data_IF_604675838851
#
_entry.id   IF_604675838851
#
_cell.length_a   1.000
_cell.length_b   1.000
_cell.length_c   1.000
_cell.angle_alpha   90.00
_cell.angle_beta   90.00
_cell.angle_gamma   90.00
#
_symmetry.space_group_name_H-M   'P 1'
#
loop_
_entity.id
_entity.type
_entity.pdbx_description
1 polymer ?
#
# COMPACT_ATOMS: atom_id res chain seq x y z
N UNK A 1 19.98 48.79 -37.89
CA UNK A 1 19.71 47.46 -37.88
C UNK A 1 20.00 47.20 -36.14
N UNK A 2 18.76 46.96 -35.27
CA UNK A 2 18.51 47.14 -34.14
C UNK A 2 18.87 45.94 -33.56
N UNK A 3 19.40 45.47 -33.05
CA UNK A 3 19.76 43.88 -32.05
C UNK A 3 18.78 43.70 -31.26
N UNK A 4 17.48 43.06 -31.23
CA UNK A 4 17.19 42.71 -30.07
C UNK A 4 17.74 41.80 -28.94
N UNK A 5 17.59 42.81 -28.20
CA UNK A 5 17.93 42.12 -26.99
C UNK A 5 17.52 41.21 -26.07
N UNK A 6 18.49 40.10 -25.06
CA UNK A 6 17.99 38.79 -24.10
C UNK A 6 16.81 38.93 -23.41
N UNK A 7 15.78 39.95 -23.04
CA UNK A 7 14.97 40.12 -22.57
C UNK A 7 13.62 40.17 -23.16
N UNK A 8 13.63 40.18 -24.60
CA UNK A 8 12.50 40.06 -25.09
C UNK A 8 12.77 38.58 -25.92
N UNK A 9 13.65 37.82 -25.70
CA UNK A 9 13.63 36.46 -26.34
C UNK A 9 12.95 35.16 -24.78
N UNK A 10 13.09 36.28 -23.61
CA UNK A 10 12.57 35.42 -22.14
C UNK A 10 11.35 35.49 -22.14
N UNK A 11 10.78 36.80 -22.48
CA UNK A 11 9.48 37.22 -22.78
C UNK A 11 8.28 36.35 -23.98
N UNK A 12 9.03 36.13 -24.75
CA UNK A 12 8.18 35.64 -25.97
C UNK A 12 8.38 33.81 -25.35
N UNK A 13 9.06 33.45 -24.78
CA UNK A 13 9.29 31.95 -24.27
C UNK A 13 8.24 31.70 -23.35
N UNK A 14 8.31 32.70 -22.15
CA UNK A 14 7.38 32.46 -21.03
C UNK A 14 5.83 32.54 -21.81
N UNK A 15 5.42 32.97 -22.85
CA UNK A 15 3.56 33.68 -23.32
C UNK A 15 3.77 32.24 -24.30
N UNK A 16 4.57 31.49 -25.14
CA UNK A 16 4.43 30.56 -25.32
C UNK A 16 4.30 29.26 -24.43
N UNK A 17 5.21 29.34 -23.43
CA UNK A 17 4.77 27.89 -22.23
C UNK A 17 3.62 28.04 -22.01
N UNK A 18 3.29 29.46 -21.34
CA UNK A 18 1.82 29.67 -20.82
C UNK A 18 0.33 29.36 -21.71
N UNK A 19 1.08 29.67 -23.17
CA UNK A 19 0.07 29.33 -24.10
C UNK A 19 -0.21 27.54 -23.96
N UNK A 20 0.45 26.89 -24.15
CA UNK A 20 0.72 25.81 -24.20
C UNK A 20 0.00 25.05 -22.61
N UNK A 21 0.40 25.10 -21.51
CA UNK A 21 -0.12 25.30 -20.57
C UNK A 21 -1.75 25.39 -20.83
N UNK A 22 -2.54 26.59 -20.99
CA UNK A 22 -3.47 26.94 -21.33
C UNK A 22 -4.60 25.86 -22.02
N UNK A 23 -3.54 25.44 -23.24
CA UNK A 23 -4.01 24.52 -24.39
C UNK A 23 -4.09 22.71 -23.65
N UNK A 24 -3.21 22.55 -23.07
CA UNK A 24 -3.25 21.11 -22.32
C UNK A 24 -4.12 20.99 -21.39
N UNK A 25 -4.82 22.13 -20.49
CA UNK A 25 -6.10 22.30 -19.73
C UNK A 25 -7.28 22.25 -20.27
N UNK A 26 -7.50 23.00 -21.54
CA UNK A 26 -8.66 22.77 -22.20
C UNK A 26 -8.75 21.41 -22.93
N UNK A 27 -7.67 20.59 -23.37
CA UNK A 27 -7.53 19.37 -24.03
C UNK A 27 -7.24 18.37 -22.85
N UNK A 28 -8.33 17.98 -22.07
CA UNK A 28 -8.02 17.11 -20.87
C UNK A 28 -8.04 15.60 -21.18
N UNK A 29 -8.51 15.09 -22.67
CA UNK A 29 -8.47 14.09 -22.73
C UNK A 29 -7.61 13.31 -23.43
N UNK A 30 -7.09 14.34 -24.23
CA UNK A 30 -5.44 13.95 -25.03
C UNK A 30 -4.62 14.55 -24.18
N UNK A 31 -4.34 15.14 -23.25
CA UNK A 31 -3.49 15.31 -22.24
C UNK A 31 -3.35 14.19 -21.18
N UNK A 32 -4.57 13.62 -21.06
CA UNK A 32 -4.47 12.34 -19.76
C UNK A 32 -3.88 10.69 -20.96
N UNK A 33 -4.57 11.21 -22.52
CA UNK A 33 -3.59 10.01 -22.81
C UNK A 33 -2.07 10.09 -23.40
N UNK A 34 -1.98 11.25 -23.27
CA UNK A 34 -0.27 11.74 -23.78
C UNK A 34 0.34 11.18 -22.51
N UNK A 35 0.10 11.91 -21.14
CA UNK A 35 0.83 11.29 -20.06
C UNK A 35 0.37 9.80 -19.80
N UNK A 36 -0.19 8.84 -19.95
CA UNK A 36 -0.20 7.65 -20.13
C UNK A 36 0.47 7.02 -20.48
N UNK A 37 0.73 7.15 -21.98
CA UNK A 37 1.76 6.82 -23.13
C UNK A 37 3.05 7.32 -23.00
N UNK A 38 3.44 8.35 -22.54
CA UNK A 38 5.15 9.45 -22.82
C UNK A 38 5.77 9.64 -21.46
N UNK A 39 4.67 9.84 -19.93
CA UNK A 39 5.42 9.86 -19.01
C UNK A 39 6.47 8.70 -18.38
N UNK A 40 7.50 9.52 -17.96
CA UNK A 40 8.83 8.29 -17.75
C UNK A 40 8.48 8.43 -16.19
N UNK A 41 9.33 7.11 -15.64
CA UNK A 41 9.59 7.10 -14.16
C UNK A 41 10.09 7.99 -13.75
N UNK A 42 11.15 9.31 -13.86
CA UNK A 42 11.63 10.47 -13.62
C UNK A 42 10.68 11.35 -13.44
N UNK A 43 10.10 11.64 -14.38
CA UNK A 43 8.86 12.51 -14.28
C UNK A 43 7.42 12.03 -12.97
N UNK A 44 7.37 10.88 -12.60
CA UNK A 44 6.60 10.45 -11.66
C UNK A 44 7.36 10.62 -10.64
N UNK A 45 8.76 10.10 -10.48
CA UNK A 45 9.52 10.65 -9.10
C UNK A 45 9.72 12.18 -8.61
N UNK A 46 9.93 12.89 -9.98
CA UNK A 46 9.67 14.76 -9.96
C UNK A 46 8.27 14.81 -9.41
N UNK A 47 7.50 14.51 -9.93
CA UNK A 47 5.95 14.59 -8.80
C UNK A 47 5.92 14.40 -7.47
N UNK A 48 6.29 13.25 -6.96
CA UNK A 48 6.13 12.74 -5.82
C UNK A 48 7.33 14.20 -4.65
N UNK A 49 8.58 13.93 -5.10
CA UNK A 49 9.27 14.79 -4.84
C UNK A 49 8.89 16.02 -4.50
N UNK A 50 8.61 16.88 -5.49
CA UNK A 50 7.94 18.23 -5.35
C UNK A 50 6.72 17.92 -5.17
N UNK A 51 5.76 17.07 -4.49
CA UNK A 51 4.52 17.51 -3.85
C UNK A 51 5.05 16.69 -2.23
N UNK A 52 5.99 16.19 -1.44
CA UNK A 52 6.30 15.50 -0.83
C UNK A 52 6.90 16.75 0.18
N UNK A 53 7.92 17.72 -0.23
CA UNK A 53 8.51 18.57 0.74
C UNK A 53 8.08 19.81 0.93
N UNK A 54 7.00 19.68 1.86
CA UNK A 54 6.79 21.10 2.63
C UNK A 54 6.24 20.71 4.23
N UNK A 55 7.43 20.02 5.35
CA UNK A 55 7.13 20.00 6.64
C UNK A 55 8.03 20.63 6.87
N UNK A 56 7.80 22.16 7.88
CA UNK A 56 8.87 21.92 8.48
C UNK A 56 9.52 21.44 9.84
N UNK A 57 10.51 21.07 9.26
CA UNK A 57 10.86 20.23 10.31
C UNK A 57 11.26 21.30 11.79
N UNK A 58 11.02 21.25 12.88
CA UNK A 58 11.40 21.68 14.14
C UNK A 58 12.23 21.62 14.58
N UNK A 59 13.26 21.77 14.72
CA UNK A 59 14.82 21.36 15.50
C UNK A 59 14.23 21.12 16.70
N UNK A 60 14.34 20.07 17.22
CA UNK A 60 14.38 19.43 18.59
C UNK A 60 15.61 19.29 19.15
N UNK A 61 15.59 20.71 19.85
CA UNK A 61 16.48 21.58 20.43
C UNK A 61 16.60 20.34 21.92
N UNK A 62 17.33 19.62 22.99
CA UNK A 62 17.32 19.44 24.08
C UNK A 62 17.93 20.62 24.90
N UNK A 63 16.67 20.42 25.94
CA UNK A 63 17.29 21.11 27.70
C UNK A 63 16.11 21.07 28.21
N UNK A 64 15.76 20.71 29.31
CA UNK A 64 14.98 20.70 30.63
C UNK A 64 14.61 22.13 30.99
N UNK A 65 13.47 22.10 31.34
CA UNK A 65 12.58 22.80 32.83
C UNK A 65 13.53 23.68 32.73
N UNK A 66 13.64 24.93 33.63
CA UNK A 66 13.59 26.15 35.02
C UNK A 66 12.44 27.20 34.77
N UNK A 67 11.74 27.83 35.84
CA UNK A 67 10.96 29.13 36.10
C UNK A 67 11.27 30.21 35.29
N UNK A 68 10.12 31.13 35.06
CA UNK A 68 10.15 32.74 35.42
C UNK A 68 10.14 33.79 34.45
N UNK A 69 8.99 34.03 34.70
CA UNK A 69 8.41 35.52 34.54
C UNK A 69 8.79 36.78 33.29
N UNK A 70 7.68 36.94 32.35
CA UNK A 70 7.30 38.45 31.97
C UNK A 70 7.72 39.53 30.94
N UNK A 71 6.77 40.11 30.11
CA UNK A 71 6.69 41.45 29.44
C UNK A 71 6.51 41.60 28.29
N UNK A 72 5.15 42.26 27.82
CA UNK A 72 5.56 42.99 26.98
C UNK A 72 5.68 42.66 25.04
N UNK A 73 4.76 43.07 24.36
CA UNK A 73 4.58 43.81 23.05
C UNK A 73 5.12 44.97 22.79
N UNK A 74 5.52 45.06 21.19
CA UNK A 74 3.94 45.15 20.42
C UNK A 74 4.76 44.91 18.59
N UNK A 75 3.64 44.33 17.49
CA UNK A 75 3.04 44.77 16.34
C UNK A 75 4.25 45.52 15.35
N UNK A 76 4.83 44.53 14.14
CA UNK A 76 4.05 45.00 12.96
C UNK A 76 3.49 44.17 11.94
N UNK A 77 2.94 44.37 10.36
CA UNK A 77 1.52 43.78 10.27
C UNK A 77 1.87 43.04 8.78
N UNK A 78 2.33 41.63 8.63
CA UNK A 78 2.10 41.22 7.16
C UNK A 78 1.26 39.88 7.29
N UNK A 79 0.13 40.52 6.09
CA UNK A 79 -0.98 39.60 5.54
C UNK A 79 -0.65 38.27 5.48
N UNK A 80 -0.29 37.44 6.61
CA UNK A 80 -0.17 35.55 5.60
C UNK A 80 -1.32 35.25 5.54
N UNK A 81 -1.97 35.07 4.15
CA UNK A 81 -2.94 34.57 3.36
C UNK A 81 -3.43 32.63 4.66
N UNK A 82 -3.92 32.84 5.66
CA UNK A 82 -4.13 31.08 6.46
C UNK A 82 -5.09 31.01 5.42
N UNK A 83 -4.37 29.78 4.31
CA UNK A 83 -4.99 28.18 4.43
C UNK A 83 -5.02 27.70 5.77
N UNK A 84 -6.04 27.32 6.16
CA UNK A 84 -6.28 25.94 6.79
C UNK A 84 -5.40 25.01 6.53
N UNK A 85 -4.51 24.04 6.54
CA UNK A 85 -3.94 23.18 6.17
C UNK A 85 -4.67 21.69 6.62
N UNK A 86 -5.22 21.28 5.64
CA UNK A 86 -5.98 20.01 5.79
C UNK A 86 -4.97 19.37 6.46
N UNK A 87 -5.46 18.46 7.81
CA UNK A 87 -4.66 17.01 8.49
C UNK A 87 -4.44 16.71 7.62
N UNK A 88 -3.16 16.31 7.56
CA UNK A 88 -2.79 14.93 7.00
C UNK A 88 -3.53 13.60 7.24
N UNK A 89 -4.37 13.22 5.81
CA UNK A 89 -5.02 11.54 6.48
C UNK A 89 -3.87 11.10 6.74
N UNK A 90 -3.97 10.65 8.20
CA UNK A 90 -3.28 9.12 8.74
C UNK A 90 -3.87 8.08 8.70
N UNK A 91 -4.80 7.85 7.48
CA UNK A 91 -5.47 6.89 7.52
C UNK A 91 -5.71 7.35 6.23
N UNK A 92 -5.28 6.01 5.18
CA UNK A 92 -5.85 5.61 3.90
C UNK A 92 -7.83 5.16 3.85
N UNK A 93 -8.19 5.72 3.20
CA UNK A 93 -9.77 5.12 3.19
C UNK A 93 -10.19 3.81 2.81
N UNK A 94 -9.00 3.25 1.95
CA UNK A 94 -8.65 1.90 1.58
C UNK A 94 -8.31 0.95 2.41
N UNK A 95 -8.23 1.29 3.39
CA UNK A 95 -7.98 0.36 4.46
C UNK A 95 -9.66 -0.13 5.04
N UNK A 96 -10.74 0.71 4.93
CA UNK A 96 -11.49 0.54 5.56
C UNK A 96 -12.41 0.04 4.57
N UNK A 97 -12.18 -0.52 3.36
CA UNK A 97 -12.92 -0.88 2.38
C UNK A 97 -12.84 -2.75 2.25
N UNK A 98 -13.22 -2.98 3.52
CA UNK A 98 -13.85 -4.53 4.37
C UNK A 98 -14.63 -5.05 4.89
N UNK A 99 -14.88 -6.03 4.92
CA UNK A 99 -16.30 -6.33 6.19
C UNK A 99 -15.87 -6.22 7.38
N UNK A 100 -16.42 -4.64 7.87
CA UNK A 100 -16.07 -4.33 9.49
C UNK A 100 -17.27 -4.94 10.33
N UNK A 101 -16.70 -4.81 11.53
CA UNK A 101 -18.17 -5.01 12.62
C UNK A 101 -19.02 -3.81 12.27
N UNK A 102 -19.93 -3.52 12.78
CA UNK A 102 -20.94 -2.58 12.71
C UNK A 102 -20.58 -1.86 14.26
N UNK A 103 -20.54 -0.20 14.22
CA UNK A 103 -19.92 0.32 15.13
C UNK A 103 -20.77 0.19 16.27
N UNK A 104 -22.11 -0.16 16.33
CA UNK A 104 -23.11 0.33 17.16
C UNK A 104 -23.94 -1.09 17.09
N UNK A 105 -24.57 -1.83 18.00
CA UNK A 105 -25.24 -2.98 18.43
C UNK A 105 -26.64 -2.74 19.06
N UNK A 106 -27.78 -2.94 18.75
CA UNK A 106 -28.37 -3.08 19.85
C UNK A 106 -28.86 -4.19 20.54
N UNK A 107 -29.03 -3.90 22.01
CA UNK A 107 -29.01 -5.02 22.56
C UNK A 107 -30.72 -5.55 22.56
N UNK A 108 -31.11 -6.61 23.71
CA UNK A 108 -32.25 -7.20 23.34
C UNK A 108 -33.07 -6.56 23.48
N UNK A 109 -33.12 -5.36 24.57
CA UNK A 109 -34.12 -4.57 25.05
C UNK A 109 -34.50 -3.33 23.50
N UNK A 110 -33.62 -3.09 22.91
CA UNK A 110 -33.19 -2.22 21.63
C UNK A 110 -32.66 -0.96 21.81
N UNK A 111 -31.46 -0.71 23.07
CA UNK A 111 -30.86 0.15 22.90
C UNK A 111 -30.02 0.33 22.66
N UNK A 112 -29.84 1.63 21.99
CA UNK A 112 -28.12 1.46 21.27
C UNK A 112 -26.91 1.56 21.91
N UNK A 113 -25.78 0.79 21.67
CA UNK A 113 -24.51 0.61 22.53
C UNK A 113 -23.47 0.32 21.30
N UNK A 114 -22.14 0.36 22.60
CA UNK A 114 -21.21 0.35 21.63
C UNK A 114 -20.13 -0.82 21.95
N UNK A 115 -20.97 -1.39 23.31
CA UNK A 115 -20.54 -2.93 23.85
C UNK A 115 -20.84 -3.90 22.80
N UNK A 116 -20.01 -4.90 21.94
CA UNK A 116 -20.58 -6.06 21.27
C UNK A 116 -20.08 -7.16 22.50
N UNK A 117 -21.21 -8.07 22.77
CA UNK A 117 -21.30 -9.02 23.51
C UNK A 117 -20.07 -10.35 22.94
N UNK A 118 -18.97 -10.32 22.88
CA UNK A 118 -18.11 -11.04 22.35
C UNK A 118 -17.64 -12.29 23.25
N UNK A 119 -19.29 -13.10 22.54
CA UNK A 119 -18.84 -14.24 23.48
C UNK A 119 -18.77 -15.21 22.54
N UNK A 120 -17.89 -15.23 21.10
CA UNK A 120 -17.65 -16.48 20.42
C UNK A 120 -16.03 -16.12 19.88
N UNK A 121 -15.20 -16.89 20.65
CA UNK A 121 -13.87 -17.27 19.95
C UNK A 121 -14.17 -18.62 18.96
N UNK A 122 -14.49 -18.21 17.50
CA UNK A 122 -13.91 -19.03 16.57
C UNK A 122 -12.87 -19.27 16.58
N UNK A 123 -12.26 -20.68 17.41
CA UNK A 123 -11.42 -21.54 17.47
C UNK A 123 -10.88 -21.98 15.50
N UNK A 124 -10.44 -21.97 15.12
CA UNK A 124 -9.37 -22.29 14.20
C UNK A 124 -9.26 -23.78 13.97
N UNK A 125 -9.45 -24.19 13.35
CA UNK A 125 -10.11 -26.05 13.22
C UNK A 125 -8.41 -26.63 12.82
N UNK A 126 -7.34 -26.52 13.87
CA UNK A 126 -6.30 -27.57 13.30
C UNK A 126 -6.56 -28.69 14.20
N UNK A 127 -6.52 -29.51 12.32
CA UNK A 127 -6.64 -31.03 12.52
C UNK A 127 -5.08 -31.49 12.18
N UNK A 128 -4.54 -31.78 12.96
CA UNK A 128 -2.92 -32.48 12.32
C UNK A 128 -3.28 -34.04 11.53
N UNK A 129 -2.71 -34.20 10.67
CA UNK A 129 -2.22 -35.67 9.86
C UNK A 129 -1.53 -36.39 10.97
N UNK A 130 -1.66 -37.38 11.59
CA UNK A 130 -0.49 -38.06 12.06
C UNK A 130 0.41 -38.51 10.63
N UNK A 131 2.41 -38.09 10.64
CA UNK A 131 2.99 -38.79 9.69
C UNK A 131 3.65 -39.48 10.79
N UNK A 132 3.98 -40.57 10.07
CA UNK A 132 4.46 -42.11 10.68
C UNK A 132 5.89 -41.59 9.91
N UNK A 133 6.94 -41.62 11.16
CA UNK A 133 8.31 -42.08 10.55
C UNK A 133 9.32 -41.94 9.42
N UNK A 134 9.93 -40.82 9.17
CA UNK A 134 11.69 -40.53 9.51
C UNK A 134 11.79 -39.56 9.37
N UNK A 135 11.50 -38.46 9.91
CA UNK A 135 10.90 -37.19 9.63
C UNK A 135 11.53 -36.39 10.68
N UNK A 136 12.47 -36.65 11.46
CA UNK A 136 13.02 -35.86 12.26
C UNK A 136 13.54 -34.51 12.07
N UNK A 137 13.94 -34.12 11.06
CA UNK A 137 14.98 -32.96 10.96
C UNK A 137 13.52 -32.19 9.58
N UNK A 138 12.92 -32.57 9.18
CA UNK A 138 12.06 -32.25 8.36
C UNK A 138 10.56 -31.50 9.37
N UNK A 139 10.20 -32.34 10.10
CA UNK A 139 9.28 -32.07 11.07
C UNK A 139 9.33 -30.60 11.76
N UNK A 140 11.22 -30.94 12.20
CA UNK A 140 11.56 -29.73 13.11
C UNK A 140 11.55 -28.73 12.60
N UNK A 141 12.08 -28.79 10.84
CA UNK A 141 12.54 -27.31 10.24
C UNK A 141 10.71 -26.46 10.25
N UNK A 142 9.82 -27.32 9.67
CA UNK A 142 8.41 -27.21 9.39
C UNK A 142 7.97 -26.51 10.75
N UNK A 143 8.48 -27.21 12.44
CA UNK A 143 7.81 -26.54 13.67
C UNK A 143 9.04 -25.44 13.82
N UNK A 144 9.99 -25.03 13.22
CA UNK A 144 10.17 -23.74 13.38
C UNK A 144 10.38 -22.89 12.22
N UNK A 145 9.69 -23.04 11.30
CA UNK A 145 8.77 -22.12 10.16
C UNK A 145 7.64 -21.63 10.86
N UNK A 146 6.93 -22.69 11.55
CA UNK A 146 5.71 -22.12 12.04
C UNK A 146 5.56 -21.48 13.20
N UNK A 147 6.98 -21.18 13.98
CA UNK A 147 6.77 -20.92 15.48
C UNK A 147 6.89 -19.67 14.58
N UNK A 148 8.10 -19.54 13.92
CA UNK A 148 9.09 -17.88 13.03
C UNK A 148 7.48 -16.61 12.60
N UNK A 149 6.75 -17.59 11.83
CA UNK A 149 5.51 -16.79 11.11
C UNK A 149 4.35 -16.44 11.56
N UNK A 150 4.19 -17.16 12.66
CA UNK A 150 2.90 -17.40 13.60
C UNK A 150 3.21 -15.91 14.85
N UNK A 151 4.53 -15.56 14.86
CA UNK A 151 4.85 -13.96 15.36
C UNK A 151 4.32 -12.76 14.86
N UNK A 152 4.43 -13.15 13.54
CA UNK A 152 3.74 -12.05 12.88
C UNK A 152 2.86 -11.31 12.38
N UNK A 153 2.13 -10.62 12.94
CA UNK A 153 0.70 -9.58 13.22
C UNK A 153 0.47 -9.35 12.07
N UNK A 154 1.53 -8.31 11.21
CA UNK A 154 1.77 -7.71 10.04
C UNK A 154 1.54 -8.70 8.69
N UNK A 155 0.46 -8.58 7.85
CA UNK A 155 0.33 -9.68 6.98
C UNK A 155 1.78 -9.28 5.99
N UNK A 156 2.17 -7.80 5.71
CA UNK A 156 3.04 -7.59 4.90
C UNK A 156 4.33 -8.55 4.95
N UNK A 157 5.28 -8.34 6.34
CA UNK A 157 6.17 -9.05 7.12
C UNK A 157 5.74 -10.57 6.87
N UNK A 158 4.53 -11.16 6.98
CA UNK A 158 4.13 -12.29 7.05
C UNK A 158 4.46 -13.00 5.85
N UNK A 159 3.83 -12.32 4.47
CA UNK A 159 3.50 -12.53 3.34
C UNK A 159 5.07 -13.22 3.23
N UNK A 160 5.99 -11.76 3.54
CA UNK A 160 7.66 -12.24 3.08
C UNK A 160 8.26 -13.71 3.54
N UNK A 161 7.95 -13.45 4.81
CA UNK A 161 8.75 -14.27 5.56
C UNK A 161 8.45 -15.80 5.21
N UNK A 162 6.80 -15.83 5.02
CA UNK A 162 6.53 -17.29 4.56
C UNK A 162 7.27 -17.24 3.07
N UNK A 163 7.52 -16.42 2.40
CA UNK A 163 7.79 -16.72 0.97
C UNK A 163 9.55 -17.30 0.72
N UNK A 164 10.51 -16.45 2.01
CA UNK A 164 11.73 -16.47 2.09
C UNK A 164 11.60 -18.04 2.36
N UNK A 165 10.88 -18.92 3.09
CA UNK A 165 10.61 -20.27 3.79
C UNK A 165 10.63 -21.24 2.30
N UNK A 166 9.43 -20.84 1.73
CA UNK A 166 9.29 -21.02 0.57
C UNK A 166 10.66 -21.77 -0.08
N UNK A 167 11.53 -20.77 -0.88
CA UNK A 167 12.51 -20.71 -1.75
C UNK A 167 13.10 -22.25 -0.81
N UNK A 168 13.67 -22.56 0.17
CA UNK A 168 14.40 -23.23 0.64
C UNK A 168 13.56 -24.85 0.99
N UNK A 169 12.03 -24.86 0.64
CA UNK A 169 11.53 -26.11 0.30
C UNK A 169 11.05 -26.36 -0.70
N UNK A 170 10.71 -26.00 -1.91
CA UNK A 170 10.66 -26.29 -3.42
C UNK A 170 11.64 -25.68 -4.23
N UNK A 171 12.07 -26.66 -4.87
CA UNK A 171 12.79 -26.47 -6.18
C UNK A 171 11.88 -26.01 -7.26
N UNK A 172 11.82 -24.63 -7.01
CA UNK A 172 10.66 -24.07 -8.16
C UNK A 172 11.54 -22.63 -8.94
N UNK A 173 11.82 -22.49 -9.85
CA UNK A 173 12.34 -21.60 -11.05
C UNK A 173 11.84 -19.81 -10.27
N UNK A 174 10.25 -19.93 -10.04
CA UNK A 174 9.38 -18.71 -9.68
C UNK A 174 8.63 -19.41 -8.67
N UNK A 175 8.20 -17.96 -7.88
CA UNK A 175 6.67 -18.29 -7.10
C UNK A 175 5.88 -16.68 -7.00
N UNK A 176 4.79 -16.95 -6.42
CA UNK A 176 3.74 -16.16 -6.33
C UNK A 176 2.93 -16.23 -5.13
N UNK A 177 2.66 -15.05 -4.50
CA UNK A 177 1.47 -15.50 -3.17
C UNK A 177 0.48 -14.29 -3.62
N UNK A 178 -1.29 -15.22 -3.43
CA UNK A 178 -2.27 -14.45 -3.59
C UNK A 178 -2.54 -14.30 -2.38
N UNK A 179 -3.26 -13.13 -1.56
CA UNK A 179 -3.84 -12.97 -0.64
C UNK A 179 -5.33 -13.05 -1.41
N UNK A 180 -6.40 -13.95 -0.74
CA UNK A 180 -8.16 -13.22 -0.74
C UNK A 180 -8.14 -11.88 0.39
N UNK A 181 -8.95 -11.18 -0.79
CA UNK A 181 -9.75 -10.02 0.07
C UNK A 181 -10.68 -9.62 -0.51
N UNK A 182 -11.46 -9.03 0.61
CA UNK A 182 -13.23 -9.10 0.12
C UNK A 182 -13.21 -7.80 1.06
N UNK A 183 -13.84 -6.99 -0.19
CA UNK A 183 -14.48 -5.60 0.22
C UNK A 183 -15.26 -5.20 0.64
N UNK A 184 -16.10 -3.66 0.93
CA UNK A 184 -17.19 -3.50 2.00
C UNK A 184 -18.46 -4.08 1.55
N UNK A 185 -18.67 -4.68 0.01
CA UNK A 185 -19.50 -5.06 -1.05
C UNK A 185 -19.51 -6.70 -0.87
N UNK A 186 -18.79 -7.14 0.52
CA UNK A 186 -18.74 -8.37 -0.22
C UNK A 186 -18.08 -8.92 -0.95
N UNK A 187 -17.87 -8.47 -2.12
CA UNK A 187 -16.71 -8.61 -3.10
C UNK A 187 -15.66 -9.33 -3.12
N UNK A 188 -15.47 -10.60 -3.50
CA UNK A 188 -13.82 -11.34 -3.52
C UNK A 188 -13.21 -11.17 -4.40
N UNK A 189 -12.05 -10.63 -4.12
CA UNK A 189 -10.50 -11.07 -4.99
C UNK A 189 -9.54 -11.51 -4.96
N UNK A 190 -8.31 -11.31 -5.87
CA UNK A 190 -7.03 -11.69 -5.08
C UNK A 190 -5.89 -10.53 -5.22
N UNK A 191 -5.72 -10.32 -4.52
CA UNK A 191 -4.11 -9.49 -4.82
C UNK A 191 -3.11 -10.45 -4.47
N UNK A 192 -2.23 -10.34 -5.19
CA UNK A 192 -0.59 -10.62 -5.10
C UNK A 192 0.44 -8.92 -4.50
N UNK A 193 0.74 -9.11 -3.39
CA UNK A 193 1.83 -8.14 -2.62
C UNK A 193 3.38 -9.28 -3.22
N UNK A 194 3.28 -10.17 -3.81
CA UNK A 194 4.58 -10.99 -4.19
C UNK A 194 4.52 -11.28 -5.18
N UNK A 195 4.99 -11.02 -6.40
CA UNK A 195 4.62 -11.60 -7.95
C UNK A 195 5.84 -11.70 -8.30
N UNK A 196 6.00 -12.72 -9.30
CA UNK A 196 6.92 -13.15 -10.23
C UNK A 196 8.19 -13.21 -9.76
N UNK A 197 8.14 -14.33 -8.56
CA UNK A 197 9.80 -14.16 -7.62
C UNK A 197 10.48 -15.19 -7.86
N UNK A 198 12.04 -14.53 -8.37
CA UNK A 198 12.97 -15.97 -8.61
C UNK A 198 14.11 -15.52 -7.66
N UNK A 199 14.95 -16.55 -7.31
CA UNK A 199 16.08 -16.95 -6.17
C UNK A 199 16.81 -15.44 -6.58
N UNK A 200 17.33 -14.94 -5.54
CA UNK A 200 17.61 -13.57 -5.40
C UNK A 200 17.22 -12.04 -5.63
N UNK A 201 16.04 -12.26 -5.71
CA UNK A 201 15.38 -10.92 -5.97
C UNK A 201 15.12 -10.47 -4.57
N UNK A 202 15.10 -8.98 -4.52
CA UNK A 202 14.91 -7.72 -3.52
C UNK A 202 13.72 -8.14 -2.74
N UNK A 203 13.30 -7.69 -1.67
CA UNK A 203 12.27 -7.71 -1.41
C UNK A 203 11.14 -6.41 -1.82
N UNK A 204 12.31 -5.27 -2.22
CA UNK A 204 11.49 -3.68 -2.63
C UNK A 204 11.10 -4.08 -4.14
N UNK A 205 12.16 -5.08 -4.73
CA UNK A 205 11.44 -5.47 -6.14
C UNK A 205 9.79 -6.11 -6.41
N UNK A 206 9.94 -7.51 -5.60
CA UNK A 206 8.43 -7.83 -5.18
C UNK A 206 7.69 -7.26 -4.44
N UNK A 207 7.83 -6.46 -3.94
CA UNK A 207 6.41 -5.79 -3.40
C UNK A 207 6.20 -4.48 -3.98
N UNK A 208 6.61 -4.10 -4.97
CA UNK A 208 6.46 -3.34 -6.03
C UNK A 208 5.64 -3.23 -7.10
N UNK A 209 5.41 -4.66 -7.19
CA UNK A 209 4.18 -5.43 -8.11
C UNK A 209 2.95 -5.61 -7.69
N UNK A 210 1.79 -4.77 -7.34
CA UNK A 210 0.74 -5.50 -6.73
C UNK A 210 -0.11 -5.94 -7.60
N UNK A 211 -0.26 -7.01 -7.92
CA UNK A 211 -1.54 -7.36 -9.07
C UNK A 211 -2.72 -7.77 -8.42
N UNK A 212 -4.00 -6.94 -8.44
CA UNK A 212 -5.22 -7.35 -8.58
C UNK A 212 -5.77 -8.30 -9.88
N UNK A 213 -6.34 -9.75 -9.03
CA UNK A 213 -7.36 -10.78 -9.95
C UNK A 213 -8.67 -10.40 -9.39
N UNK A 214 -9.69 -10.68 -10.68
CA UNK A 214 -10.84 -11.13 -10.53
C UNK A 214 -11.56 -12.74 -9.68
N UNK A 215 -12.29 -12.87 -9.18
CA UNK A 215 -12.89 -13.80 -8.00
C UNK A 215 -13.43 -15.12 -9.36
N UNK A 216 -12.77 -16.25 -9.08
CA UNK A 216 -12.87 -17.18 -10.12
C UNK A 216 -12.24 -16.75 -11.78
N UNK A 217 -11.53 -16.10 -11.86
CA UNK A 217 -11.09 -16.06 -13.11
C UNK A 217 -9.51 -16.57 -13.18
N UNK A 218 -9.20 -17.12 -14.09
CA UNK A 218 -7.59 -18.05 -14.59
C UNK A 218 -7.27 -18.65 -13.41
N UNK A 219 -6.00 -19.14 -13.67
CA UNK A 219 -5.48 -20.17 -12.84
C UNK A 219 -6.01 -20.34 -11.44
N UNK A 220 -5.61 -18.86 -10.75
CA UNK A 220 -5.04 -18.63 -9.14
C UNK A 220 -6.78 -18.34 -8.77
N UNK A 221 -7.96 -17.62 -9.60
CA UNK A 221 -8.85 -17.56 -9.30
C UNK A 221 -9.68 -18.73 -9.35
N UNK A 222 -9.62 -19.62 -10.19
CA UNK A 222 -10.60 -21.05 -10.03
C UNK A 222 -9.43 -21.77 -8.66
N UNK A 223 -8.93 -22.01 -8.55
CA UNK A 223 -8.07 -22.97 -7.35
C UNK A 223 -8.71 -22.00 -5.97
N UNK A 224 -8.92 -20.19 -6.22
CA UNK A 224 -9.58 -19.49 -5.01
C UNK A 224 -10.76 -19.91 -4.70
N UNK A 225 -11.88 -20.27 -5.73
CA UNK A 225 -12.86 -20.55 -5.44
C UNK A 225 -13.02 -21.67 -5.49
N UNK A 226 -12.44 -22.92 -5.78
CA UNK A 226 -13.00 -24.14 -5.91
C UNK A 226 -12.47 -24.66 -4.09
N UNK A 227 -11.34 -24.21 -3.74
CA UNK A 227 -10.60 -24.92 -2.94
C UNK A 227 -9.45 -26.08 -3.57
N UNK A 228 -9.65 -26.58 -4.01
CA UNK A 228 -8.62 -27.66 -4.70
C UNK A 228 -7.60 -27.43 -5.52
N UNK A 229 -6.36 -27.93 -5.35
CA UNK A 229 -4.90 -27.70 -5.85
C UNK A 229 -4.57 -28.18 -7.02
N UNK A 230 -4.52 -27.08 -8.12
CA UNK A 230 -4.12 -27.73 -9.70
C UNK A 230 -2.51 -27.78 -9.23
N UNK A 231 -2.07 -28.86 -10.30
CA UNK A 231 -1.06 -29.71 -10.46
C UNK A 231 -0.68 -29.75 -12.25
N UNK A 232 -0.49 -28.67 -12.94
CA UNK A 232 -0.71 -28.32 -14.24
C UNK A 232 1.09 -28.62 -15.04
N UNK A 233 0.73 -29.92 -15.90
CA UNK A 233 2.60 -30.22 -16.93
C UNK A 233 2.54 -28.76 -17.68
N UNK A 234 1.47 -28.91 -18.43
CA UNK A 234 1.47 -28.25 -19.60
C UNK A 234 0.66 -26.45 -19.61
N UNK A 235 0.49 -25.42 -19.04
CA UNK A 235 0.19 -24.29 -18.93
C UNK A 235 -0.57 -23.70 -20.09
N UNK A 236 -0.26 -24.78 -21.80
CA UNK A 236 -0.81 -23.67 -22.91
C UNK A 236 -1.76 -24.70 -23.50
N UNK A 237 -1.76 -25.99 -22.93
CA UNK A 237 -2.73 -27.11 -23.25
C UNK A 237 -3.97 -27.22 -22.14
#
# INVERSE_FOLDING_TARGET
MERAGPSSVQSQQQRDQDWVEAWLDDHRDFTFSYFVRKATRDMVNAWFSERVHNIPVCKEGIRAHTESCSCSLPQSPHADNTTPGAPARKISASEFDRPLRPIVVKDSEGTVSFLSDSGKKEQMPLTSPRFDSDEGDQCSRLLELVKDISSHLDVTALCHKIFLHIHGLISADRYSLFLVCEDSSKDKFLVSRLFDVAEGSTLEEASNNCIRLEWNKGIVGHVAAFGEPLNIKDAYE
#
